data_IF_624218362424
#
_entry.id   IF_624218362424
#
_cell.length_a   1.000
_cell.length_b   1.000
_cell.length_c   1.000
_cell.angle_alpha   90.00
_cell.angle_beta   90.00
_cell.angle_gamma   90.00
#
_symmetry.space_group_name_H-M   'P 1'
#
loop_
_entity.id
_entity.type
_entity.pdbx_description
1 polymer ?
#
# COMPACT_ATOMS: atom_id res chain seq x y z
N UNK A 1 6.72 0.47 -22.81
CA UNK A 1 5.27 0.65 -21.82
C UNK A 1 4.88 0.64 -22.53
N UNK A 2 3.24 -1.04 -22.67
CA UNK A 2 2.17 -1.02 -23.50
C UNK A 2 1.23 -0.26 -22.97
N UNK A 3 0.16 0.26 -23.22
CA UNK A 3 -1.17 0.42 -22.12
C UNK A 3 -2.32 -0.35 -22.95
N UNK A 4 -3.29 -0.15 -22.10
CA UNK A 4 -4.12 -1.65 -22.41
C UNK A 4 -5.47 -1.12 -20.75
N UNK A 5 -6.22 -1.76 -21.45
CA UNK A 5 -7.68 -1.64 -20.20
C UNK A 5 -8.23 -3.40 -20.07
N UNK A 6 -9.12 -2.97 -19.10
CA UNK A 6 -9.32 -4.30 -18.05
C UNK A 6 -10.38 -4.95 -19.48
N UNK A 7 -10.75 -4.38 -20.20
CA UNK A 7 -12.00 -4.93 -20.73
C UNK A 7 -11.13 -5.33 -21.96
N UNK A 8 -10.81 -4.60 -22.54
CA UNK A 8 -10.00 -5.68 -23.82
C UNK A 8 -8.52 -5.98 -23.84
N UNK A 9 -7.95 -5.89 -22.97
CA UNK A 9 -6.28 -6.09 -22.73
C UNK A 9 -6.33 -7.17 -21.50
N UNK A 10 -6.57 -7.53 -20.79
CA UNK A 10 -6.78 -8.20 -19.63
C UNK A 10 -6.59 -9.43 -20.14
N UNK A 11 -5.96 -10.04 -21.06
CA UNK A 11 -5.70 -12.29 -21.35
C UNK A 11 -4.18 -11.43 -21.79
N UNK A 12 -3.63 -9.98 -21.62
CA UNK A 12 -2.73 -9.74 -21.74
C UNK A 12 -1.45 -10.34 -20.31
N UNK A 13 -2.30 -10.32 -19.39
CA UNK A 13 -1.61 -10.44 -18.13
C UNK A 13 -0.76 -11.90 -17.62
N UNK A 14 -1.43 -12.68 -19.00
CA UNK A 14 -0.99 -14.17 -18.82
C UNK A 14 0.39 -14.20 -19.21
N UNK A 15 0.94 -13.36 -20.14
CA UNK A 15 2.48 -12.82 -20.45
C UNK A 15 3.27 -12.82 -19.10
N UNK A 16 2.42 -12.02 -18.13
CA UNK A 16 3.17 -10.73 -16.66
C UNK A 16 3.78 -12.22 -15.82
N UNK A 17 5.03 -11.79 -15.34
CA UNK A 17 5.59 -12.93 -14.15
C UNK A 17 4.63 -12.15 -12.93
N UNK A 18 4.76 -10.61 -12.59
CA UNK A 18 4.31 -9.90 -12.01
C UNK A 18 2.64 -9.32 -12.08
N UNK A 19 1.85 -9.00 -11.38
CA UNK A 19 0.52 -8.24 -11.28
C UNK A 19 0.33 -7.73 -10.01
N UNK A 20 0.28 -5.87 -9.85
CA UNK A 20 -0.06 -5.13 -9.64
C UNK A 20 -1.44 -4.80 -9.32
N UNK A 21 -2.01 -4.73 -8.49
CA UNK A 21 -3.15 -4.21 -8.37
C UNK A 21 -3.40 -2.57 -7.74
N UNK A 22 -4.19 -1.72 -7.90
CA UNK A 22 -3.70 -0.48 -7.92
C UNK A 22 -5.37 0.38 -7.93
N UNK A 23 -5.86 -0.72 -7.62
CA UNK A 23 -7.70 0.20 -8.08
C UNK A 23 -7.95 0.77 -6.85
N UNK A 24 -9.01 1.55 -7.00
CA UNK A 24 -9.79 2.34 -5.70
C UNK A 24 -10.06 1.19 -4.27
N UNK A 25 -9.66 2.41 -3.02
CA UNK A 25 -9.70 1.11 -2.24
C UNK A 25 -11.36 0.84 -1.55
N UNK A 26 -11.54 -0.21 -2.26
CA UNK A 26 -13.23 -0.41 -1.97
C UNK A 26 -12.98 -2.32 -2.21
N UNK A 27 -12.87 -3.04 -1.15
CA UNK A 27 -13.00 -4.59 -1.38
C UNK A 27 -13.51 -5.07 -2.56
N UNK A 28 -15.00 -4.73 -3.00
CA UNK A 28 -16.04 -4.99 -4.04
C UNK A 28 -15.58 -4.71 -5.26
N UNK A 29 -14.53 -3.58 -5.31
CA UNK A 29 -13.97 -3.23 -6.96
C UNK A 29 -12.71 -4.21 -7.27
N UNK A 30 -12.08 -4.34 -5.97
CA UNK A 30 -10.79 -5.41 -5.42
C UNK A 30 -10.72 -6.82 -6.14
N UNK A 31 -12.17 -7.14 -5.59
CA UNK A 31 -12.55 -8.53 -5.90
C UNK A 31 -12.87 -9.10 -7.40
N UNK A 32 -13.36 -8.13 -7.96
CA UNK A 32 -13.98 -7.98 -9.28
C UNK A 32 -12.64 -7.73 -10.48
N UNK A 33 -11.57 -7.12 -9.55
CA UNK A 33 -10.25 -7.44 -11.04
C UNK A 33 -9.84 -8.35 -10.39
N UNK A 34 -9.87 -9.03 -8.98
CA UNK A 34 -9.02 -10.23 -8.78
C UNK A 34 -9.60 -11.01 -9.34
N UNK A 35 -10.94 -11.53 -10.01
CA UNK A 35 -11.80 -12.18 -10.68
C UNK A 35 -11.37 -12.46 -11.59
N UNK A 36 -10.51 -11.34 -12.32
CA UNK A 36 -10.28 -10.86 -14.01
C UNK A 36 -8.87 -11.55 -13.74
N UNK A 37 -7.98 -10.98 -13.19
CA UNK A 37 -6.85 -11.73 -12.90
C UNK A 37 -6.26 -13.20 -12.86
N UNK A 38 -7.31 -13.64 -11.30
CA UNK A 38 -7.45 -15.14 -11.88
C UNK A 38 -7.91 -16.32 -12.46
N UNK A 39 -8.59 -15.62 -13.11
CA UNK A 39 -9.40 -16.22 -14.47
C UNK A 39 -8.08 -15.92 -15.97
N UNK A 40 -7.11 -14.76 -16.27
CA UNK A 40 -6.53 -15.07 -17.10
C UNK A 40 -4.64 -14.71 -17.04
N UNK A 41 -4.71 -14.78 -15.53
CA UNK A 41 -3.19 -14.87 -15.25
C UNK A 41 -2.56 -16.43 -15.66
N UNK A 42 -1.38 -16.64 -15.94
CA UNK A 42 -1.16 -18.17 -15.43
C UNK A 42 -0.62 -18.86 -14.00
N UNK A 43 -0.75 -20.21 -13.75
CA UNK A 43 -0.42 -20.64 -12.09
C UNK A 43 0.62 -20.16 -12.06
N UNK A 44 0.73 -19.42 -11.10
CA UNK A 44 2.23 -19.41 -10.11
C UNK A 44 2.59 -18.19 -10.62
N UNK A 45 1.84 -17.18 -11.18
CA UNK A 45 2.31 -15.85 -11.50
C UNK A 45 1.77 -14.79 -10.19
N UNK A 46 2.67 -13.92 -9.70
CA UNK A 46 2.88 -13.58 -8.55
C UNK A 46 1.67 -12.43 -8.59
N UNK A 47 1.04 -12.29 -7.75
CA UNK A 47 -0.12 -11.21 -7.87
C UNK A 47 0.60 -10.09 -6.28
N UNK A 48 0.29 -8.69 -6.19
CA UNK A 48 0.08 -8.23 -5.18
C UNK A 48 -1.00 -6.52 -5.41
N UNK A 49 -1.19 -6.15 -3.76
CA UNK A 49 -2.07 -5.52 -4.42
C UNK A 49 -1.23 -3.81 -3.24
N UNK A 50 -1.36 -2.52 -3.65
CA UNK A 50 -0.91 -1.82 -3.45
C UNK A 50 -2.58 -0.92 -2.03
N UNK A 51 -2.94 -2.29 -1.72
CA UNK A 51 -3.82 -1.35 -0.49
C UNK A 51 -2.69 -0.46 0.83
N UNK A 52 -3.67 0.39 1.32
CA UNK A 52 -2.57 1.20 2.30
C UNK A 52 -3.65 0.27 3.91
N UNK A 53 -4.77 -0.16 3.73
CA UNK A 53 -5.86 -0.98 4.84
C UNK A 53 -6.43 -2.30 4.90
N UNK A 54 -6.36 -2.48 3.46
CA UNK A 54 -7.06 -3.42 3.83
C UNK A 54 -6.80 -4.90 4.02
N UNK A 55 -7.36 -5.66 5.01
CA UNK A 55 -6.66 -6.80 5.25
C UNK A 55 -6.53 -7.73 3.90
N UNK A 56 -4.97 -8.43 4.26
CA UNK A 56 -4.88 -9.77 3.06
C UNK A 56 -5.74 -10.63 3.05
N UNK A 57 -6.40 -11.06 4.04
CA UNK A 57 -7.50 -12.31 4.38
C UNK A 57 -8.75 -12.04 3.61
N UNK A 58 -9.25 -10.60 3.43
CA UNK A 58 -10.56 -10.41 2.87
C UNK A 58 -10.35 -10.51 1.02
N UNK A 59 -9.14 -9.72 1.18
CA UNK A 59 -8.82 -9.91 -0.72
C UNK A 59 -8.63 -11.38 -0.91
N UNK A 60 -8.18 -12.55 -0.09
CA UNK A 60 -8.03 -13.69 -1.04
C UNK A 60 -9.00 -15.08 -0.40
N UNK A 61 -9.88 -14.02 0.26
CA UNK A 61 -11.21 -14.80 1.12
C UNK A 61 -12.31 -15.47 -0.11
N UNK A 62 -11.82 -16.95 -0.52
CA UNK A 62 -12.52 -17.38 -1.56
C UNK A 62 -11.65 -18.08 -2.74
N UNK A 63 -10.44 -17.58 -2.77
CA UNK A 63 -9.68 -17.76 -4.03
C UNK A 63 -9.09 -18.98 -3.85
N UNK A 64 -8.55 -19.10 -5.11
CA UNK A 64 -7.68 -20.23 -5.64
C UNK A 64 -6.61 -21.01 -4.21
N UNK A 65 -6.25 -21.81 -3.94
CA UNK A 65 -4.66 -22.24 -3.49
C UNK A 65 -3.99 -21.47 -3.82
N UNK A 66 -3.76 -21.27 -5.26
CA UNK A 66 -2.52 -21.24 -6.10
C UNK A 66 -2.23 -19.31 -6.08
N UNK A 67 -3.56 -18.78 -6.07
CA UNK A 67 -3.79 -17.35 -6.20
C UNK A 67 -3.36 -16.92 -4.93
N UNK A 68 -3.51 -17.52 -3.47
CA UNK A 68 -3.53 -17.51 -1.82
C UNK A 68 -2.07 -17.65 -1.68
N UNK A 69 -1.11 -18.36 -2.53
CA UNK A 69 0.10 -18.52 -2.22
C UNK A 69 0.69 -18.12 -2.61
N UNK A 70 0.29 -17.15 -3.77
CA UNK A 70 1.15 -16.26 -4.78
C UNK A 70 0.86 -14.48 -4.37
N UNK A 71 0.17 -14.14 -3.57
CA UNK A 71 -0.61 -13.36 -3.47
C UNK A 71 0.32 -12.15 -1.57
N UNK A 72 0.36 -11.07 -1.92
CA UNK A 72 1.18 -10.27 -1.28
C UNK A 72 0.76 -8.45 -1.25
N UNK A 73 0.60 -8.18 0.04
CA UNK A 73 0.66 -6.79 -0.41
C UNK A 73 1.91 -6.32 -0.35
N UNK A 74 2.35 -5.21 -1.18
CA UNK A 74 3.22 -4.12 -1.94
C UNK A 74 2.58 -2.68 -1.38
N UNK A 75 3.21 -2.27 -0.12
CA UNK A 75 2.20 -0.78 -0.12
C UNK A 75 3.86 0.10 -0.33
N UNK A 76 3.41 0.52 -1.75
CA UNK A 76 4.40 1.99 -2.12
C UNK A 76 3.91 3.41 -1.10
N UNK A 77 4.53 4.34 -1.06
CA UNK A 77 4.26 5.25 -0.68
C UNK A 77 4.49 6.65 -1.49
N UNK A 78 3.42 7.35 -1.66
CA UNK A 78 3.53 8.25 -2.71
C UNK A 78 4.09 9.37 -2.54
N UNK A 79 4.74 10.02 -3.15
CA UNK A 79 4.85 9.52 -4.76
C UNK A 79 6.08 8.61 -4.93
N UNK A 80 5.86 7.09 -5.49
CA UNK A 80 6.17 5.90 -5.36
C UNK A 80 7.67 6.32 -5.81
N UNK A 81 7.95 7.01 -6.47
CA UNK A 81 9.37 7.26 -7.68
C UNK A 81 10.07 7.85 -6.62
N UNK A 82 10.00 8.48 -5.44
CA UNK A 82 10.95 9.42 -4.58
C UNK A 82 10.73 8.95 -2.97
N UNK A 83 9.37 8.71 -3.00
CA UNK A 83 9.50 7.27 -1.47
C UNK A 83 10.08 6.16 -1.27
N UNK A 84 11.06 5.73 -0.35
CA UNK A 84 12.16 4.96 -0.84
C UNK A 84 11.51 3.45 -0.12
N UNK A 85 10.42 3.93 0.99
CA UNK A 85 9.82 2.85 2.02
C UNK A 85 9.00 1.72 1.01
N UNK A 86 9.22 0.56 1.04
CA UNK A 86 8.10 -0.79 0.68
C UNK A 86 8.16 -1.38 1.59
N UNK A 87 6.50 -1.47 2.15
CA UNK A 87 5.36 -2.43 2.96
C UNK A 87 5.69 -3.59 2.30
N UNK A 88 6.44 -4.74 2.73
CA UNK A 88 5.33 -5.95 1.93
C UNK A 88 4.83 -6.69 2.96
N UNK A 89 3.49 -6.71 2.61
CA UNK A 89 2.31 -7.82 3.93
C UNK A 89 1.95 -8.99 3.24
N UNK A 90 2.57 -10.17 3.64
CA UNK A 90 2.28 -11.29 3.56
C UNK A 90 0.99 -12.10 3.84
N UNK A 91 0.05 -12.87 2.93
CA UNK A 91 -0.72 -13.46 3.45
C UNK A 91 -0.30 -14.52 4.75
N UNK A 92 -1.30 -15.41 5.02
CA UNK A 92 -0.68 -16.54 5.93
C UNK A 92 -0.28 -17.95 5.54
N UNK A 93 -0.84 -17.84 4.26
CA UNK A 93 -0.38 -18.99 3.36
C UNK A 93 0.39 -18.46 2.07
N UNK A 94 1.10 -17.92 2.34
CA UNK A 94 1.96 -17.43 1.07
C UNK A 94 3.08 -18.40 1.28
N UNK A 95 3.40 -18.71 -0.28
CA UNK A 95 5.05 -18.95 -0.30
C UNK A 95 5.74 -18.03 0.50
N UNK A 96 6.93 -18.89 0.83
CA UNK A 96 8.29 -18.04 1.33
C UNK A 96 9.00 -17.35 0.42
N UNK A 97 8.95 -18.30 -0.96
CA UNK A 97 9.44 -17.61 -2.21
C UNK A 97 9.16 -16.38 -2.67
N UNK A 98 8.02 -16.14 -2.55
CA UNK A 98 7.13 -15.02 -2.88
C UNK A 98 7.85 -13.66 -2.45
N UNK A 99 7.73 -14.40 -0.48
CA UNK A 99 8.35 -12.65 0.38
C UNK A 99 9.53 -12.35 0.21
N UNK A 100 10.61 -13.63 -0.42
CA UNK A 100 12.16 -13.19 -0.23
C UNK A 100 12.14 -12.74 -1.57
N UNK A 101 11.07 -13.05 -2.80
CA UNK A 101 11.68 -12.38 -4.01
C UNK A 101 11.55 -10.76 -4.25
N UNK A 102 9.84 -10.51 -3.30
CA UNK A 102 9.92 -9.15 -3.47
C UNK A 102 10.31 -8.74 -2.37
N UNK A 103 10.66 -8.68 -1.41
CA UNK A 103 12.08 -8.04 -0.35
C UNK A 103 13.29 -7.72 -0.86
N UNK A 104 14.13 -8.84 -1.49
CA UNK A 104 15.03 -8.81 -2.50
C UNK A 104 14.61 -7.87 -3.86
N UNK A 105 13.79 -7.63 -4.90
CA UNK A 105 13.65 -7.10 -5.85
C UNK A 105 13.03 -5.56 -5.37
N UNK A 106 12.56 -5.28 -4.59
CA UNK A 106 12.68 -4.02 -4.01
C UNK A 106 13.41 -3.35 -3.50
N UNK A 107 14.20 -4.10 -2.45
CA UNK A 107 15.79 -3.18 -2.32
C UNK A 107 16.62 -3.52 -3.66
N UNK A 108 16.75 -4.26 -4.59
CA UNK A 108 17.82 -4.35 -5.50
C UNK A 108 17.77 -3.96 -6.58
N UNK A 109 16.42 -3.67 -7.08
CA UNK A 109 16.20 -3.28 -8.99
C UNK A 109 15.40 -2.31 -8.45
N UNK A 110 14.75 -2.12 -7.49
CA UNK A 110 13.56 -0.57 -7.43
C UNK A 110 14.38 0.16 -6.41
N UNK A 111 15.13 0.00 -5.85
CA UNK A 111 16.05 1.02 -4.92
C UNK A 111 14.85 1.51 -3.07
N UNK A 112 14.42 0.78 -2.82
CA UNK A 112 13.78 0.73 -1.94
C UNK A 112 14.24 0.22 -0.41
N UNK A 113 13.61 0.55 0.53
CA UNK A 113 13.90 0.31 1.81
C UNK A 113 12.94 -0.70 2.14
N UNK A 114 12.72 -1.89 1.89
CA UNK A 114 11.65 -3.09 2.27
C UNK A 114 11.67 -3.16 3.43
N UNK A 115 10.70 -3.60 4.29
CA UNK A 115 10.02 -3.97 5.55
C UNK A 115 9.17 -5.09 5.46
N UNK A 116 9.06 -6.05 6.09
CA UNK A 116 7.94 -7.02 6.09
C UNK A 116 7.42 -6.51 7.66
N UNK A 117 6.04 -6.83 7.20
CA UNK A 117 5.24 -6.15 7.82
C UNK A 117 3.73 -7.48 8.12
N UNK A 118 3.47 -7.15 9.35
CA UNK A 118 2.35 -7.96 9.32
C UNK A 118 1.02 -7.13 8.85
N UNK A 119 0.04 -7.92 8.46
CA UNK A 119 -1.40 -8.31 7.93
C UNK A 119 -2.31 -7.38 9.20
N UNK A 120 -1.88 -6.03 9.92
CA UNK A 120 -2.81 -5.68 10.86
C UNK A 120 -3.11 -4.17 10.06
N UNK A 121 -4.23 -3.89 10.64
CA UNK A 121 -4.44 -1.97 9.99
C UNK A 121 -3.48 -1.31 10.00
N UNK A 122 -3.78 -0.76 8.71
CA UNK A 122 -2.47 0.69 8.47
C UNK A 122 -1.24 0.17 8.58
N UNK A 123 -0.75 -1.19 8.72
CA UNK A 123 0.34 -1.82 8.65
C UNK A 123 1.88 -1.20 9.50
N UNK A 124 2.70 -0.45 9.12
CA UNK A 124 3.63 -0.17 10.26
C UNK A 124 3.67 1.22 10.19
N UNK A 125 3.85 1.86 8.77
CA UNK A 125 3.99 3.18 8.57
C UNK A 125 2.49 4.14 8.69
N UNK A 126 1.61 3.79 8.01
CA UNK A 126 0.38 4.28 8.25
C UNK A 126 0.51 4.45 9.66
N UNK A 127 0.12 3.55 10.64
CA UNK A 127 -0.47 3.10 12.13
C UNK A 127 0.18 4.42 12.46
N UNK A 128 2.01 4.19 12.58
CA UNK A 128 2.63 5.36 13.43
C UNK A 128 2.54 7.01 12.72
N UNK A 129 1.89 7.33 11.75
CA UNK A 129 1.75 8.55 10.91
C UNK A 129 0.66 9.26 11.71
N UNK A 130 -0.73 7.92 11.86
CA UNK A 130 -1.75 8.22 12.35
C UNK A 130 -1.98 8.42 13.99
N UNK A 131 -0.74 7.52 14.66
CA UNK A 131 -1.15 7.72 15.97
C UNK A 131 -0.17 8.99 16.12
N UNK A 132 0.95 9.31 15.61
CA UNK A 132 1.53 10.48 15.54
C UNK A 132 0.81 11.95 15.05
N UNK A 133 -0.23 12.03 14.13
CA UNK A 133 -0.89 12.89 14.03
C UNK A 133 -1.72 13.13 15.15
N UNK A 134 -2.37 11.85 15.53
CA UNK A 134 -3.43 11.88 16.73
C UNK A 134 -3.08 12.70 18.27
N UNK A 135 -1.53 12.38 18.27
CA UNK A 135 -0.93 12.38 19.28
C UNK A 135 -1.04 14.25 19.11
N UNK A 136 -0.51 14.70 18.37
CA UNK A 136 -0.19 15.87 17.81
C UNK A 136 -1.30 17.10 17.84
N UNK A 137 -2.72 16.47 17.58
CA UNK A 137 -4.29 17.09 17.42
C UNK A 137 -4.54 17.28 19.32
N UNK A 138 -3.91 15.86 20.18
CA UNK A 138 -4.69 16.66 21.58
C UNK A 138 -3.56 17.56 22.11
N UNK A 139 -2.26 17.23 21.82
CA UNK A 139 -1.11 18.19 22.32
C UNK A 139 -1.64 20.03 21.48
N UNK A 140 -2.11 20.31 20.78
CA UNK A 140 -2.50 21.90 20.11
C UNK A 140 -3.65 21.91 20.12
N UNK A 141 -4.82 21.40 20.68
CA UNK A 141 -5.89 21.61 21.42
C UNK A 141 -5.81 22.08 23.05
N UNK A 142 -4.77 21.12 23.49
CA UNK A 142 -3.95 22.03 25.33
C UNK A 142 -3.62 23.22 24.87
N UNK A 143 -2.61 23.48 23.93
CA UNK A 143 -1.74 24.45 23.86
C UNK A 143 -2.42 25.60 23.03
N UNK A 144 -3.64 25.52 21.91
CA UNK A 144 -4.69 26.85 21.66
C UNK A 144 -3.68 27.33 20.49
N UNK A 145 -2.89 26.25 19.51
CA UNK A 145 -1.93 26.37 18.46
C UNK A 145 -2.94 26.63 17.49
N UNK A 146 -2.91 27.35 16.35
CA UNK A 146 -3.38 27.50 15.11
C UNK A 146 -2.61 26.24 14.32
N UNK A 147 -2.99 26.21 13.23
CA UNK A 147 -3.11 25.50 11.99
C UNK A 147 -2.05 25.87 11.63
N UNK A 148 -1.47 27.21 11.35
CA UNK A 148 -0.54 27.52 10.93
C UNK A 148 1.01 27.30 11.52
N UNK A 149 0.68 27.93 12.75
CA UNK A 149 2.04 27.26 13.83
C UNK A 149 2.32 25.74 14.18
N UNK A 150 1.24 25.21 13.98
CA UNK A 150 1.70 23.74 13.81
C UNK A 150 2.30 23.06 12.67
N UNK A 151 2.07 23.56 11.41
CA UNK A 151 2.35 23.32 9.91
C UNK A 151 3.66 23.60 10.24
N UNK A 152 4.20 25.13 10.59
CA UNK A 152 5.37 25.29 10.80
C UNK A 152 6.25 24.74 11.80
N UNK A 153 5.57 24.44 13.12
CA UNK A 153 6.91 23.81 13.41
C UNK A 153 6.85 22.47 13.70
N UNK A 154 5.99 21.57 12.92
CA UNK A 154 5.92 20.27 12.26
C UNK A 154 6.48 19.94 11.23
N UNK A 155 6.77 20.63 10.63
CA UNK A 155 7.40 20.53 9.21
C UNK A 155 9.01 20.37 8.75
N UNK A 156 9.59 21.35 8.11
CA UNK A 156 11.29 20.98 7.76
C UNK A 156 12.40 21.22 8.97
N UNK A 157 11.45 21.94 9.87
CA UNK A 157 12.08 22.63 11.24
C UNK A 157 12.92 21.24 11.99
N UNK A 158 12.30 19.97 11.87
CA UNK A 158 12.25 18.89 12.54
C UNK A 158 12.28 17.48 11.73
N UNK A 159 12.79 17.67 10.33
CA UNK A 159 12.83 17.13 9.21
C UNK A 159 12.00 16.27 8.71
N UNK A 160 11.08 16.90 8.68
CA UNK A 160 9.82 16.33 7.92
C UNK A 160 9.71 17.06 6.94
N UNK A 161 8.58 16.70 5.40
CA UNK A 161 8.53 16.92 4.59
C UNK A 161 7.16 18.17 4.73
N UNK A 162 7.44 19.28 3.62
CA UNK A 162 7.17 20.83 3.58
C UNK A 162 5.66 20.56 3.87
N UNK A 163 4.87 19.44 3.89
CA UNK A 163 3.74 19.63 3.89
C UNK A 163 2.96 19.34 5.54
N UNK A 164 4.18 19.39 6.16
CA UNK A 164 3.92 19.19 7.64
C UNK A 164 2.99 18.49 8.20
N UNK A 165 1.93 18.74 8.97
CA UNK A 165 1.04 17.79 9.59
C UNK A 165 -0.53 18.48 8.53
N UNK A 166 -0.62 19.43 8.84
CA UNK A 166 -1.99 19.31 8.72
C UNK A 166 -2.01 19.71 7.15
N UNK A 167 -1.13 20.17 6.16
CA UNK A 167 -1.24 19.89 4.45
C UNK A 167 -1.23 18.62 4.06
N UNK A 168 -0.71 17.89 5.13
CA UNK A 168 -0.28 16.25 4.69
C UNK A 168 -1.59 15.47 5.07
N UNK A 169 -2.57 15.90 5.96
CA UNK A 169 -3.89 15.55 5.69
C UNK A 169 -4.98 15.68 4.78
N UNK A 170 -4.50 17.06 4.52
CA UNK A 170 -5.51 17.57 3.02
C UNK A 170 -4.98 16.97 2.15
N UNK A 171 -3.62 16.72 1.94
CA UNK A 171 -3.26 16.01 0.67
C UNK A 171 -3.85 14.45 0.10
N UNK A 172 -3.86 13.51 1.80
CA UNK A 172 -4.06 12.30 2.20
C UNK A 172 -5.59 12.50 1.82
N UNK A 173 -6.31 13.05 2.23
CA UNK A 173 -7.55 13.61 2.20
C UNK A 173 -8.18 13.29 3.87
N UNK A 174 -9.27 14.39 4.45
CA UNK A 174 -10.01 14.85 5.71
C UNK A 174 -10.71 12.70 5.58
N UNK A 175 -11.38 12.24 4.64
CA UNK A 175 -12.19 11.28 4.56
C UNK A 175 -11.53 10.28 5.14
N UNK A 176 -9.91 9.78 4.69
CA UNK A 176 -9.23 9.18 4.80
C UNK A 176 -8.37 9.11 6.44
N UNK A 177 -8.46 10.32 6.65
CA UNK A 177 -7.35 10.42 8.04
C UNK A 177 -8.64 9.91 9.26
N UNK A 178 -10.05 10.43 8.69
CA UNK A 178 -10.53 10.29 10.20
C UNK A 178 -11.05 8.91 10.41
#
# INVERSE_FOLDING_TARGET
IQLGNLEDDINKINESDWVIEVVVEKIEVKKKVFDLIEKNRLKGTLITSNTSGIPVKEMVKGRSKDFVENFCVTHFFNPPRYMKLLEIVPGKEKKEEVTNFLMNYGSLFLGKETVLCKDTPAFIANRIGIYSIMSAMHTIDEMGLSVGEVDFLTGPKIGRAKSATFRTMDVVGLDTTV
#
